data_IF_034699450709
#
_entry.id   IF_034699450709
#
_cell.length_a   1.000
_cell.length_b   1.000
_cell.length_c   1.000
_cell.angle_alpha   90.00
_cell.angle_beta   90.00
_cell.angle_gamma   90.00
#
_symmetry.space_group_name_H-M   'P 1'
#
loop_
_entity.id
_entity.type
_entity.pdbx_description
1 polymer ?
#
# COMPACT_ATOMS: atom_id res chain seq x y z
N UNK A 1 -28.04 3.23 47.78
CA UNK A 1 -29.64 3.63 47.60
C UNK A 1 -29.37 2.91 46.47
N UNK A 2 -31.05 2.45 46.35
CA UNK A 2 -31.61 1.88 45.41
C UNK A 2 -32.17 2.90 44.59
N UNK A 3 -31.59 3.32 43.25
CA UNK A 3 -32.59 4.00 42.39
C UNK A 3 -33.28 3.50 41.48
N UNK A 4 -34.36 2.98 41.51
CA UNK A 4 -34.89 2.81 40.97
C UNK A 4 -35.29 2.41 39.14
N UNK A 5 -35.59 0.94 38.63
CA UNK A 5 -35.08 0.32 37.80
C UNK A 5 -36.95 0.28 37.19
N UNK A 6 -37.27 1.58 36.57
CA UNK A 6 -38.66 1.53 36.22
C UNK A 6 -38.87 2.36 35.01
N UNK A 7 -38.99 1.98 33.76
CA UNK A 7 -39.77 2.58 32.99
C UNK A 7 -39.07 3.86 31.91
N UNK A 8 -37.88 3.54 31.59
CA UNK A 8 -37.55 4.48 30.24
C UNK A 8 -38.18 3.52 29.00
N UNK A 9 -39.45 3.30 28.41
CA UNK A 9 -39.90 3.49 27.18
C UNK A 9 -38.58 4.38 26.66
N UNK A 10 -38.11 3.75 25.87
CA UNK A 10 -36.34 3.87 24.88
C UNK A 10 -37.24 4.73 23.18
N UNK A 11 -37.29 6.40 23.82
CA UNK A 11 -37.92 6.81 22.51
C UNK A 11 -36.81 6.63 21.41
N UNK A 12 -37.10 5.38 20.28
CA UNK A 12 -36.80 4.81 19.43
C UNK A 12 -36.05 6.02 18.81
N UNK A 13 -36.55 7.39 18.59
CA UNK A 13 -35.41 8.44 17.91
C UNK A 13 -34.52 8.65 19.06
N UNK A 14 -33.94 8.93 19.86
CA UNK A 14 -33.34 9.28 20.83
C UNK A 14 -31.88 7.52 20.74
N UNK A 15 -33.07 6.49 20.99
CA UNK A 15 -31.87 5.40 20.85
C UNK A 15 -31.14 5.69 19.41
N UNK A 16 -31.76 6.34 18.26
CA UNK A 16 -30.83 5.94 16.86
C UNK A 16 -29.99 7.01 16.99
N UNK A 17 -30.16 8.24 17.72
CA UNK A 17 -29.65 9.77 17.44
C UNK A 17 -28.36 9.36 18.59
N UNK A 18 -28.35 8.76 19.43
CA UNK A 18 -27.22 8.01 20.21
C UNK A 18 -26.17 6.77 19.87
N UNK A 19 -27.00 6.44 19.28
CA UNK A 19 -25.97 5.17 18.45
C UNK A 19 -25.57 5.36 17.07
N UNK A 20 -24.13 6.04 17.66
CA UNK A 20 -23.11 5.81 16.75
C UNK A 20 -22.78 5.01 15.55
N UNK A 21 -23.06 3.60 15.74
CA UNK A 21 -22.74 2.90 15.12
C UNK A 21 -24.07 2.66 13.63
N UNK A 22 -24.51 3.50 14.06
CA UNK A 22 -25.99 3.95 12.86
C UNK A 22 -25.22 4.87 11.93
N UNK A 23 -23.94 5.35 11.92
CA UNK A 23 -23.07 6.37 10.87
C UNK A 23 -22.46 5.90 9.81
N UNK A 24 -22.57 4.35 9.93
CA UNK A 24 -22.23 3.25 8.91
C UNK A 24 -23.56 2.74 8.14
N UNK A 25 -23.58 3.13 6.73
CA UNK A 25 -24.75 2.60 6.24
C UNK A 25 -25.49 1.05 5.76
N UNK A 26 -24.28 0.36 6.48
CA UNK A 26 -24.35 -1.00 6.96
C UNK A 26 -25.08 -1.51 7.22
N UNK A 27 -24.69 -0.87 8.74
CA UNK A 27 -25.44 -0.99 10.25
C UNK A 27 -26.95 -0.24 10.34
N UNK A 28 -27.26 0.69 9.91
CA UNK A 28 -28.52 1.34 9.18
C UNK A 28 -29.29 -0.04 8.71
N UNK A 29 -28.96 -0.31 7.63
CA UNK A 29 -29.24 -1.49 6.27
C UNK A 29 -29.82 -3.08 7.25
N UNK A 30 -28.56 -3.03 8.05
CA UNK A 30 -28.78 -4.61 8.93
C UNK A 30 -30.30 -4.13 10.19
N UNK A 31 -30.12 -3.27 10.74
CA UNK A 31 -30.90 -2.78 11.73
C UNK A 31 -32.25 -2.57 10.95
N UNK A 32 -32.68 -2.51 9.77
CA UNK A 32 -33.99 -2.03 9.03
C UNK A 32 -34.41 -3.25 9.00
N UNK A 33 -33.46 -4.32 7.59
CA UNK A 33 -33.45 -5.82 7.53
C UNK A 33 -34.07 -6.66 8.86
N UNK A 34 -33.25 -6.86 9.85
CA UNK A 34 -33.42 -7.31 11.15
C UNK A 34 -34.63 -6.84 11.77
N UNK A 35 -35.32 -5.92 11.68
CA UNK A 35 -36.97 -5.20 12.24
C UNK A 35 -37.53 -5.51 11.31
N UNK A 36 -37.52 -5.70 9.96
CA UNK A 36 -38.51 -5.97 9.03
C UNK A 36 -38.62 -7.44 9.06
N UNK A 37 -37.60 -7.98 9.19
CA UNK A 37 -37.58 -9.66 8.81
C UNK A 37 -37.93 -10.27 10.09
N UNK A 38 -38.23 -9.85 11.37
CA UNK A 38 -38.25 -10.08 12.53
C UNK A 38 -37.11 -11.13 12.85
N UNK A 39 -35.57 -10.75 12.45
CA UNK A 39 -35.24 -12.14 12.61
C UNK A 39 -33.83 -11.91 12.78
N UNK A 40 -32.37 -11.58 13.77
CA UNK A 40 -31.11 -11.17 13.31
C UNK A 40 -30.79 -11.34 12.24
N UNK A 41 -30.23 -9.59 11.79
CA UNK A 41 -29.43 -9.90 10.59
C UNK A 41 -27.89 -9.09 11.12
N UNK A 42 -27.01 -9.57 9.85
CA UNK A 42 -26.07 -8.94 10.04
C UNK A 42 -25.31 -8.31 11.93
N UNK A 43 -25.05 -7.37 12.21
CA UNK A 43 -24.21 -7.22 13.71
C UNK A 43 -25.84 -6.63 14.76
N UNK A 44 -26.96 -7.02 14.05
CA UNK A 44 -27.95 -6.98 14.56
C UNK A 44 -28.81 -8.33 15.76
N UNK A 45 -28.74 -8.52 16.62
CA UNK A 45 -29.56 -9.83 17.17
C UNK A 45 -30.86 -9.19 17.53
N UNK A 46 -31.59 -10.17 17.15
CA UNK A 46 -32.89 -9.66 17.60
C UNK A 46 -33.38 -10.84 18.84
N UNK A 47 -34.11 -10.41 20.06
CA UNK A 47 -34.79 -11.29 21.07
C UNK A 47 -36.15 -11.31 20.86
N UNK A 48 -36.51 -12.20 20.97
CA UNK A 48 -38.40 -12.13 20.78
C UNK A 48 -38.85 -12.59 22.29
N UNK A 49 -39.36 -11.88 22.82
CA UNK A 49 -40.58 -11.66 23.75
C UNK A 49 -41.95 -11.58 24.02
N UNK A 50 -42.53 -12.71 23.84
CA UNK A 50 -43.81 -13.33 23.37
C UNK A 50 -44.16 -13.19 25.08
N UNK A 51 -45.20 -12.58 25.74
CA UNK A 51 -46.49 -12.34 26.96
C UNK A 51 -47.25 -12.16 25.94
N UNK A 52 -48.59 -13.17 26.63
CA UNK A 52 -49.98 -13.37 25.95
C UNK A 52 -50.78 -12.88 25.42
N UNK A 53 -50.06 -11.39 25.66
CA UNK A 53 -50.95 -10.05 24.71
C UNK A 53 -50.09 -9.26 24.10
N UNK A 54 -49.23 -9.47 24.22
CA UNK A 54 -48.45 -8.53 23.33
C UNK A 54 -46.67 -8.91 23.00
N UNK A 55 -46.33 -8.64 21.16
CA UNK A 55 -45.25 -9.15 21.44
C UNK A 55 -44.38 -7.98 21.28
N UNK A 56 -43.33 -8.17 22.11
CA UNK A 56 -42.29 -6.83 21.97
C UNK A 56 -40.82 -7.52 21.21
N UNK A 57 -40.04 -6.85 20.58
CA UNK A 57 -39.07 -6.90 20.33
C UNK A 57 -38.00 -6.36 20.91
N UNK A 58 -36.91 -7.26 20.84
CA UNK A 58 -35.76 -6.35 21.75
C UNK A 58 -34.23 -6.45 20.66
N UNK A 59 -34.13 -5.19 20.53
CA UNK A 59 -33.29 -5.14 19.28
C UNK A 59 -31.83 -5.07 20.39
N UNK A 60 -30.40 -5.80 19.96
CA UNK A 60 -29.39 -5.51 20.59
C UNK A 60 -28.41 -5.43 19.56
N UNK A 61 -27.66 -4.40 19.27
CA UNK A 61 -26.29 -4.64 18.57
C UNK A 61 -25.29 -4.37 18.85
N UNK A 62 -24.38 -5.43 18.13
CA UNK A 62 -22.76 -5.45 18.56
C UNK A 62 -22.00 -4.05 18.72
N UNK A 63 -21.16 -4.36 20.02
CA UNK A 63 -20.57 -2.49 20.23
C UNK A 63 -21.38 -1.43 20.45
N UNK A 64 -22.69 -1.77 20.82
CA UNK A 64 -23.42 -0.84 21.49
C UNK A 64 -24.55 -1.29 22.73
N UNK A 65 -24.13 -0.50 23.52
CA UNK A 65 -24.23 -1.42 25.09
C UNK A 65 -25.75 -1.12 25.49
N UNK A 66 -26.69 -0.42 25.08
CA UNK A 66 -28.03 0.03 25.10
C UNK A 66 -29.07 -0.94 24.34
N UNK A 67 -30.14 -1.37 24.75
CA UNK A 67 -30.98 -2.74 24.08
C UNK A 67 -32.02 -1.21 23.63
N UNK A 68 -32.73 -1.58 22.75
CA UNK A 68 -33.60 -0.93 22.18
C UNK A 68 -35.27 -2.16 22.63
N UNK A 69 -36.17 -1.57 23.42
CA UNK A 69 -37.47 -2.60 23.15
C UNK A 69 -38.74 -1.89 22.54
N UNK A 70 -39.01 -2.01 21.46
CA UNK A 70 -40.00 -1.84 20.42
C UNK A 70 -41.36 -2.55 20.82
N UNK A 71 -42.47 -2.26 20.84
CA UNK A 71 -43.49 -2.93 21.07
C UNK A 71 -44.38 -3.04 19.73
N UNK A 72 -44.94 -3.95 19.18
CA UNK A 72 -45.98 -4.21 18.11
C UNK A 72 -46.48 -3.00 17.51
N UNK A 73 -47.08 -2.31 18.22
CA UNK A 73 -47.39 -1.04 17.95
C UNK A 73 -46.20 0.54 16.83
N UNK A 74 -45.66 0.06 17.67
CA UNK A 74 -43.95 0.63 17.66
C UNK A 74 -43.45 0.57 16.24
N UNK A 75 -43.63 -0.51 15.88
CA UNK A 75 -42.62 -1.16 14.55
C UNK A 75 -42.32 -0.14 13.36
N UNK A 76 -43.97 -0.30 13.20
CA UNK A 76 -44.16 0.35 11.87
C UNK A 76 -43.91 2.00 11.65
N UNK A 77 -44.01 2.76 12.78
CA UNK A 77 -43.38 4.06 13.09
C UNK A 77 -41.98 3.34 12.94
N UNK A 78 -40.93 3.13 13.69
CA UNK A 78 -39.77 2.96 13.49
C UNK A 78 -38.80 2.66 12.24
N UNK A 79 -40.00 1.69 11.40
CA UNK A 79 -39.28 1.24 10.04
C UNK A 79 -39.57 2.04 9.40
N UNK A 80 -40.92 2.84 9.23
CA UNK A 80 -41.27 4.54 8.40
C UNK A 80 -40.31 5.74 9.15
N UNK A 81 -39.61 5.83 10.06
CA UNK A 81 -38.83 6.83 10.73
C UNK A 81 -37.14 6.65 10.48
N UNK A 82 -36.84 5.47 9.99
CA UNK A 82 -35.64 4.73 9.32
C UNK A 82 -35.40 5.12 8.14
N UNK A 83 -36.68 5.03 7.12
CA UNK A 83 -36.88 4.68 5.59
C UNK A 83 -36.88 6.60 5.15
N UNK A 84 -37.71 6.86 5.80
CA UNK A 84 -37.50 8.55 6.00
C UNK A 84 -36.44 9.74 6.09
N UNK A 85 -35.81 9.39 7.43
CA UNK A 85 -34.28 10.24 7.62
C UNK A 85 -33.20 9.77 7.47
N UNK A 86 -33.06 8.18 7.31
CA UNK A 86 -31.78 7.00 6.92
C UNK A 86 -31.91 6.92 5.41
N UNK A 87 -32.83 6.15 4.96
CA UNK A 87 -32.93 5.22 3.29
C UNK A 87 -33.50 5.62 2.36
N UNK A 88 -33.10 6.91 2.98
CA UNK A 88 -33.98 8.22 1.48
C UNK A 88 -35.39 7.89 0.60
N UNK A 89 -36.16 7.44 0.74
CA UNK A 89 -37.59 6.41 0.52
C UNK A 89 -37.24 5.80 -0.56
N UNK A 90 -36.26 5.01 -0.99
CA UNK A 90 -36.21 4.23 -2.01
C UNK A 90 -36.57 2.59 -1.48
N UNK A 91 -36.43 1.54 -2.57
CA UNK A 91 -36.39 0.71 -2.16
C UNK A 91 -35.23 0.13 -1.31
N UNK A 92 -34.98 -0.35 -0.39
CA UNK A 92 -33.89 -0.78 0.19
C UNK A 92 -33.14 -1.71 -0.25
N UNK A 93 -33.44 -2.85 -0.88
CA UNK A 93 -31.96 -3.45 -1.37
C UNK A 93 -31.29 -2.55 -2.24
N UNK A 94 -32.32 -2.01 -3.37
CA UNK A 94 -31.38 -1.11 -4.26
C UNK A 94 -30.69 0.51 -3.63
N UNK A 95 -31.27 0.93 -2.55
CA UNK A 95 -30.20 1.66 -2.02
C UNK A 95 -29.15 1.28 -1.64
N UNK A 96 -29.38 -0.02 -0.64
CA UNK A 96 -27.96 -0.55 -0.20
C UNK A 96 -27.46 -1.18 -1.80
N UNK A 97 -27.61 -1.63 -2.43
CA UNK A 97 -26.46 -2.00 -3.69
C UNK A 97 -26.07 -0.46 -4.12
N UNK A 98 -26.76 0.10 -4.22
CA UNK A 98 -26.35 1.87 -5.00
C UNK A 98 -25.23 2.17 -4.39
N UNK A 99 -25.21 1.71 -2.90
CA UNK A 99 -24.41 2.45 -1.65
C UNK A 99 -23.39 1.58 -1.84
N UNK A 100 -23.28 0.38 -2.10
CA UNK A 100 -22.31 -0.91 -2.32
C UNK A 100 -21.62 -0.51 -3.33
N UNK A 101 -21.94 -0.30 -5.07
CA UNK A 101 -21.49 0.01 -5.75
C UNK A 101 -21.21 1.29 -5.53
N UNK A 102 -21.44 2.52 -5.18
CA UNK A 102 -20.24 3.27 -4.81
C UNK A 102 -19.18 2.94 -3.90
N UNK A 103 -19.20 2.03 -3.15
CA UNK A 103 -17.84 1.82 -2.30
C UNK A 103 -16.62 1.25 -3.29
N UNK A 104 -17.37 0.40 -4.12
CA UNK A 104 -16.11 -0.42 -4.69
C UNK A 104 -16.08 0.02 -6.66
N UNK A 105 -15.87 1.02 -7.01
CA UNK A 105 -15.50 1.81 -7.72
C UNK A 105 -14.24 1.25 -8.35
N UNK A 106 -13.26 0.46 -7.45
CA UNK A 106 -11.71 0.49 -8.12
C UNK A 106 -11.65 -0.88 -8.37
N UNK A 107 -12.97 -1.96 -8.34
CA UNK A 107 -12.98 -2.64 -9.21
C UNK A 107 -13.17 -3.47 -10.54
N UNK A 108 -13.69 -1.70 -11.09
CA UNK A 108 -13.88 -1.87 -12.88
C UNK A 108 -13.01 -2.15 -13.72
N UNK A 109 -11.62 -2.12 -13.08
CA UNK A 109 -10.25 -2.46 -13.67
C UNK A 109 -9.96 -3.75 -13.32
N UNK A 110 -11.03 -4.97 -13.40
CA UNK A 110 -10.03 -6.30 -13.85
C UNK A 110 -9.29 -6.63 -14.53
N UNK A 111 -8.26 -7.41 -14.17
CA UNK A 111 -6.69 -7.36 -14.98
C UNK A 111 -7.01 -8.68 -15.72
N UNK A 112 -7.59 -8.68 -17.21
CA UNK A 112 -8.13 -9.69 -17.54
C UNK A 112 -7.72 -11.66 -16.85
N UNK A 113 -8.52 -12.09 -17.20
CA UNK A 113 -8.79 -13.80 -16.90
C UNK A 113 -7.77 -14.54 -17.29
N UNK A 114 -6.18 -13.98 -17.99
CA UNK A 114 -5.14 -14.79 -17.72
C UNK A 114 -5.18 -15.33 -16.20
N UNK A 115 -5.15 -16.22 -15.71
CA UNK A 115 -4.77 -16.97 -14.54
C UNK A 115 -2.81 -16.48 -14.26
N UNK A 116 -3.07 -15.39 -13.13
CA UNK A 116 -2.06 -15.00 -12.75
C UNK A 116 -0.60 -16.28 -13.30
N UNK A 117 -0.02 -15.97 -14.25
CA UNK A 117 1.00 -16.99 -14.36
C UNK A 117 2.08 -16.92 -12.91
N UNK A 118 1.97 -18.21 -11.81
CA UNK A 118 2.18 -18.16 -10.72
C UNK A 118 3.75 -18.63 -10.75
N UNK A 119 4.45 -18.98 -12.02
CA UNK A 119 6.00 -18.83 -12.30
C UNK A 119 6.10 -17.54 -12.76
N UNK A 120 7.22 -17.34 -11.21
CA UNK A 120 8.05 -16.03 -11.38
C UNK A 120 9.52 -16.36 -12.53
N UNK A 121 9.24 -18.17 -12.98
CA UNK A 121 10.13 -18.01 -14.09
C UNK A 121 9.51 -17.43 -15.22
N UNK A 122 8.92 -16.65 -15.43
CA UNK A 122 8.27 -16.37 -16.59
C UNK A 122 8.31 -14.79 -16.63
N UNK A 123 9.14 -14.63 -15.27
CA UNK A 123 8.93 -12.54 -15.00
C UNK A 123 9.69 -11.83 -16.07
N UNK A 124 9.75 -11.04 -16.38
CA UNK A 124 10.27 -9.95 -17.78
C UNK A 124 10.91 -8.81 -17.15
N UNK A 125 11.73 -8.13 -16.26
CA UNK A 125 11.90 -6.95 -16.11
C UNK A 125 12.07 -6.42 -17.47
N UNK A 126 11.57 -4.71 -16.89
CA UNK A 126 10.92 -3.49 -17.72
C UNK A 126 12.16 -3.28 -18.99
N UNK A 127 12.37 -3.72 -19.79
CA UNK A 127 13.17 -3.38 -20.99
C UNK A 127 14.24 -2.04 -20.46
N UNK A 128 13.57 -0.82 -20.30
CA UNK A 128 14.33 0.80 -19.48
C UNK A 128 15.23 0.17 -18.57
N UNK A 129 15.07 -1.00 -17.65
CA UNK A 129 15.92 -0.80 -16.31
C UNK A 129 17.35 -1.55 -17.19
N UNK A 130 17.03 -2.33 -17.94
CA UNK A 130 18.47 -2.59 -18.76
C UNK A 130 19.45 -1.64 -19.26
N UNK A 131 17.90 -0.66 -19.97
CA UNK A 131 18.81 0.08 -21.13
C UNK A 131 19.63 1.16 -19.85
N UNK A 132 18.93 2.10 -19.11
CA UNK A 132 19.68 2.68 -18.08
C UNK A 132 20.92 2.25 -17.80
N UNK A 133 20.47 1.18 -17.11
CA UNK A 133 21.85 0.56 -16.23
C UNK A 133 22.99 0.36 -17.09
N UNK A 134 22.53 -0.05 -18.84
CA UNK A 134 23.83 -0.09 -19.45
C UNK A 134 24.64 1.35 -19.66
N UNK A 135 23.05 2.48 -19.97
CA UNK A 135 23.80 3.58 -19.82
C UNK A 135 24.54 4.27 -18.39
N UNK A 136 24.41 4.01 -17.25
CA UNK A 136 24.89 4.23 -15.66
C UNK A 136 25.66 3.72 -15.99
N UNK A 137 26.08 2.28 -15.97
CA UNK A 137 27.78 1.70 -16.10
C UNK A 137 28.73 2.41 -17.31
N UNK A 138 28.68 2.55 -18.40
CA UNK A 138 29.26 3.38 -19.31
C UNK A 138 29.51 4.72 -19.06
N UNK A 139 28.71 5.48 -18.57
CA UNK A 139 29.27 6.58 -17.92
C UNK A 139 29.61 6.76 -16.66
N UNK A 140 29.57 5.75 -15.60
CA UNK A 140 30.52 5.11 -14.16
C UNK A 140 32.13 5.12 -14.50
N UNK A 141 32.04 3.93 -15.72
CA UNK A 141 33.41 3.67 -15.82
C UNK A 141 34.24 4.53 -16.94
N UNK A 142 33.68 5.49 -17.37
CA UNK A 142 33.84 6.86 -18.27
C UNK A 142 34.50 7.75 -17.21
N UNK A 143 33.51 7.93 -16.23
CA UNK A 143 34.31 9.14 -15.59
C UNK A 143 35.37 7.90 -14.00
N UNK A 144 35.36 6.59 -14.13
CA UNK A 144 36.29 6.73 -13.72
C UNK A 144 37.62 6.50 -14.36
N UNK A 145 37.24 6.85 -15.65
CA UNK A 145 38.95 6.05 -15.97
C UNK A 145 39.41 7.53 -16.62
N UNK A 146 38.46 8.83 -16.56
CA UNK A 146 38.84 10.29 -16.32
C UNK A 146 39.23 10.57 -14.93
N UNK A 147 38.52 9.63 -14.04
CA UNK A 147 39.69 10.12 -12.78
C UNK A 147 40.97 9.57 -12.65
N UNK A 148 41.50 8.42 -13.30
CA UNK A 148 42.72 8.52 -13.36
C UNK A 148 43.57 8.74 -13.94
N UNK A 149 43.13 9.56 -14.89
CA UNK A 149 44.37 10.71 -15.86
C UNK A 149 44.94 11.98 -15.27
N UNK A 150 44.82 12.38 -13.61
CA UNK A 150 45.09 13.22 -13.38
C UNK A 150 46.33 12.37 -12.39
N UNK A 151 46.08 11.26 -12.04
CA UNK A 151 47.05 10.54 -11.37
C UNK A 151 48.08 9.62 -12.08
N UNK A 152 47.77 9.27 -13.46
CA UNK A 152 48.69 9.04 -14.40
C UNK A 152 49.76 10.01 -14.89
N UNK A 153 48.70 11.37 -15.11
CA UNK A 153 49.98 12.56 -14.82
C UNK A 153 50.75 13.03 -14.36
N UNK A 154 50.49 12.90 -12.80
CA UNK A 154 51.46 13.00 -11.68
C UNK A 154 52.61 12.32 -11.56
N UNK A 155 52.53 11.26 -12.42
CA UNK A 155 53.92 10.00 -12.52
C UNK A 155 54.79 10.82 -13.87
N UNK A 156 54.21 11.49 -14.31
CA UNK A 156 55.62 12.08 -15.05
C UNK A 156 56.04 12.68 -15.13
N UNK A 157 55.36 14.07 -13.66
CA UNK A 157 56.37 14.94 -13.31
C UNK A 157 57.62 14.46 -12.34
N UNK A 158 56.92 13.63 -11.31
CA UNK A 158 57.89 12.87 -10.55
C UNK A 158 56.91 11.45 -9.99
N UNK A 159 57.97 10.71 -9.14
CA UNK A 159 57.63 9.38 -8.81
C UNK A 159 57.21 9.82 -7.49
N UNK A 160 57.64 10.65 -6.83
CA UNK A 160 56.92 11.22 -5.67
C UNK A 160 55.87 11.80 -5.75
N UNK A 161 55.01 12.82 -6.85
CA UNK A 161 54.51 13.59 -6.88
C UNK A 161 53.15 12.45 -7.46
N UNK A 162 53.12 11.28 -8.07
CA UNK A 162 52.43 10.36 -8.50
C UNK A 162 52.14 9.31 -7.62
N UNK A 163 52.88 8.76 -6.43
CA UNK A 163 52.67 8.58 -5.27
C UNK A 163 51.34 9.31 -4.36
N UNK A 164 51.65 10.73 -4.15
CA UNK A 164 51.01 11.48 -3.37
C UNK A 164 49.69 11.55 -4.28
N UNK A 165 49.36 11.23 -5.41
CA UNK A 165 48.54 10.81 -6.06
C UNK A 165 47.57 10.12 -5.76
N UNK A 166 48.02 9.00 -5.75
CA UNK A 166 47.43 7.94 -5.45
C UNK A 166 47.03 7.69 -4.04
N UNK A 167 47.95 8.38 -2.95
CA UNK A 167 47.87 8.37 -1.84
C UNK A 167 46.31 9.54 -1.34
N UNK A 168 46.13 10.09 -1.97
CA UNK A 168 45.36 11.37 -2.53
C UNK A 168 43.61 10.53 -2.23
N UNK A 169 43.70 9.99 -3.86
CA UNK A 169 42.83 9.27 -4.35
C UNK A 169 41.91 8.39 -3.11
N UNK A 170 43.08 7.30 -2.88
CA UNK A 170 43.19 6.65 -2.29
C UNK A 170 41.95 7.07 -0.61
N UNK A 171 42.89 8.15 -0.11
CA UNK A 171 42.30 8.84 0.84
C UNK A 171 40.58 9.20 1.06
N UNK A 172 40.66 10.19 -0.36
CA UNK A 172 39.50 10.45 -0.35
C UNK A 172 38.26 9.62 -0.06
N UNK A 173 38.66 8.28 -1.31
CA UNK A 173 37.49 7.37 -1.28
C UNK A 173 37.25 6.92 0.11
N UNK A 174 38.50 6.67 0.98
CA UNK A 174 38.17 6.15 2.03
C UNK A 174 37.10 6.85 3.10
N UNK A 175 37.97 7.86 3.33
CA UNK A 175 36.63 8.90 3.50
C UNK A 175 35.29 8.48 3.45
N UNK A 176 35.22 8.94 2.10
CA UNK A 176 34.08 9.16 1.84
C UNK A 176 32.89 7.22 2.08
N UNK A 177 33.83 6.92 1.54
CA UNK A 177 33.66 5.25 2.10
C UNK A 177 32.85 5.11 3.72
N UNK A 178 34.12 5.74 4.39
CA UNK A 178 33.35 5.38 5.88
C UNK A 178 32.35 6.54 5.94
N UNK A 179 32.27 7.62 6.24
CA UNK A 179 31.40 8.59 5.65
C UNK A 179 29.94 8.55 5.42
N UNK A 180 30.01 7.31 4.31
CA UNK A 180 28.36 6.95 3.74
C UNK A 180 28.23 5.61 4.98
N UNK A 181 29.07 4.58 5.31
CA UNK A 181 28.55 3.68 6.43
C UNK A 181 28.20 4.13 7.64
N UNK A 182 29.10 5.24 8.23
CA UNK A 182 28.56 6.11 9.31
C UNK A 182 26.93 6.62 9.16
N UNK A 183 26.84 7.25 8.01
CA UNK A 183 25.33 7.74 7.59
C UNK A 183 24.37 6.69 7.64
N UNK A 184 24.99 5.81 7.05
CA UNK A 184 23.88 4.55 6.94
C UNK A 184 23.72 3.80 8.20
N UNK A 185 24.63 3.39 8.71
CA UNK A 185 24.34 3.44 10.54
C UNK A 185 23.49 4.16 11.65
N UNK A 186 23.36 5.68 11.32
CA UNK A 186 22.87 6.06 11.76
C UNK A 186 21.51 6.09 11.22
N UNK A 187 21.00 6.08 9.98
CA UNK A 187 19.97 5.70 9.66
C UNK A 187 19.00 4.42 10.01
N UNK A 188 19.96 3.90 9.80
CA UNK A 188 19.34 2.28 9.64
C UNK A 188 19.17 2.01 11.75
N UNK A 189 19.30 2.32 12.01
CA UNK A 189 19.96 2.75 13.71
C UNK A 189 18.43 3.62 14.21
N UNK A 190 18.50 4.99 13.52
CA UNK A 190 17.30 5.65 14.08
C UNK A 190 15.89 4.50 13.57
N UNK A 191 15.66 4.10 12.53
CA UNK A 191 14.52 3.15 11.99
C UNK A 191 14.47 1.90 13.33
N UNK A 192 15.63 1.33 13.10
CA UNK A 192 15.16 0.19 14.31
C UNK A 192 15.15 1.18 15.70
N UNK A 193 15.72 2.05 16.15
CA UNK A 193 14.98 2.67 17.84
C UNK A 193 13.33 3.21 17.60
N UNK A 194 12.62 3.32 16.45
CA UNK A 194 11.31 3.48 16.22
C UNK A 194 10.38 2.70 16.05
N UNK A 195 11.24 1.73 15.33
CA UNK A 195 10.18 0.44 14.53
C UNK A 195 9.96 -0.90 15.61
N UNK A 196 8.83 -1.33 15.57
CA UNK A 196 8.12 -1.89 15.95
C UNK A 196 8.91 -3.40 14.67
N UNK A 197 10.16 -4.27 15.25
CA UNK A 197 10.40 -5.53 14.50
C UNK A 197 8.99 -6.71 14.37
N UNK A 198 9.05 -7.08 13.23
CA UNK A 198 7.63 -8.67 12.98
C UNK A 198 8.63 -9.80 13.39
N UNK A 199 7.92 -10.28 13.82
CA UNK A 199 8.21 -11.91 14.07
C UNK A 199 6.79 -12.98 14.19
N UNK A 200 7.49 -14.04 14.13
CA UNK A 200 6.49 -15.06 13.58
C UNK A 200 5.57 -14.61 15.21
N UNK A 201 6.31 -14.39 15.89
CA UNK A 201 5.74 -14.26 17.50
C UNK A 201 4.65 -12.57 17.43
N UNK A 202 4.94 -12.17 16.78
CA UNK A 202 4.75 -10.90 16.99
C UNK A 202 3.44 -10.10 15.97
N UNK A 203 3.69 -10.52 14.64
CA UNK A 203 2.44 -10.50 13.32
C UNK A 203 3.12 -11.53 12.20
N UNK A 204 2.61 -12.86 13.03
CA UNK A 204 2.10 -13.80 12.23
C UNK A 204 1.93 -14.07 10.89
N UNK A 205 0.67 -13.42 10.40
CA UNK A 205 0.18 -13.41 9.16
C UNK A 205 1.14 -12.39 7.81
N UNK A 206 1.57 -11.49 8.49
CA UNK A 206 2.00 -10.59 7.52
C UNK A 206 3.69 -11.23 7.53
N UNK A 207 4.28 -11.78 8.63
CA UNK A 207 5.70 -12.43 8.56
C UNK A 207 5.39 -13.52 7.20
N UNK A 208 4.49 -14.29 7.63
CA UNK A 208 4.26 -15.28 6.87
C UNK A 208 4.35 -15.28 5.43
N UNK A 209 3.76 -13.88 5.37
CA UNK A 209 3.65 -13.53 3.49
C UNK A 209 5.03 -13.03 2.99
N UNK A 210 5.95 -12.33 3.91
CA UNK A 210 7.51 -12.18 3.28
C UNK A 210 7.78 -13.52 3.50
N UNK A 211 7.77 -14.84 4.28
CA UNK A 211 8.42 -15.42 3.90
C UNK A 211 8.19 -16.45 2.36
N UNK A 212 7.21 -16.24 2.43
CA UNK A 212 6.73 -17.13 1.26
C UNK A 212 6.79 -16.51 0.09
N UNK A 213 6.65 -15.38 0.06
CA UNK A 213 7.23 -14.48 -1.13
C UNK A 213 8.81 -14.51 -1.18
N UNK A 214 9.67 -14.28 -0.36
CA UNK A 214 10.97 -14.32 0.04
C UNK A 214 11.44 -15.87 -1.22
N UNK A 215 10.42 -16.27 -0.95
CA UNK A 215 11.24 -18.34 -1.45
C UNK A 215 10.74 -18.23 -2.85
N UNK A 216 9.50 -17.45 -3.05
CA UNK A 216 8.57 -17.63 -4.72
C UNK A 216 9.32 -17.00 -5.27
N UNK A 217 10.16 -15.41 -5.00
CA UNK A 217 10.76 -14.70 -5.22
C UNK A 217 12.34 -15.24 -5.48
N UNK A 218 12.95 -16.21 -4.45
CA UNK A 218 14.21 -16.88 -4.66
C UNK A 218 14.87 -16.09 -4.32
N UNK A 219 14.96 -15.55 -2.69
CA UNK A 219 15.88 -14.68 -2.09
C UNK A 219 16.29 -15.62 -0.80
N UNK A 220 17.04 -15.33 -1.18
CA UNK A 220 17.94 -16.08 -0.22
C UNK A 220 17.37 -16.27 1.68
N UNK A 221 18.08 -14.74 1.75
CA UNK A 221 18.07 -14.38 3.39
C UNK A 221 16.58 -13.67 3.40
N UNK A 222 15.63 -13.85 4.12
CA UNK A 222 14.39 -13.03 4.62
C UNK A 222 15.25 -11.54 4.96
N UNK A 223 14.89 -10.61 4.99
CA UNK A 223 15.25 -8.96 5.28
C UNK A 223 14.73 -9.35 6.52
N UNK A 224 15.09 -8.23 7.73
CA UNK A 224 14.33 -8.02 8.76
C UNK A 224 13.43 -6.90 9.05
N UNK A 225 12.06 -7.79 9.08
CA UNK A 225 10.61 -6.63 8.89
C UNK A 225 10.65 -5.83 9.90
N UNK A 226 10.10 -4.53 9.49
CA UNK A 226 10.35 -3.19 10.67
C UNK A 226 9.20 -2.72 10.41
N UNK A 227 7.92 -2.48 11.65
CA UNK A 227 7.12 -1.79 11.14
C UNK A 227 7.01 0.05 12.55
N UNK A 228 7.02 1.00 11.54
CA UNK A 228 6.61 2.12 12.21
C UNK A 228 5.40 2.78 11.34
N UNK A 229 5.50 3.75 12.82
CA UNK A 229 4.32 4.88 12.67
C UNK A 229 4.79 5.76 11.03
N UNK A 230 3.82 6.08 10.44
CA UNK A 230 3.81 6.78 8.92
C UNK A 230 2.57 6.53 8.42
N UNK A 231 2.88 7.66 7.28
CA UNK A 231 1.55 7.21 6.38
C UNK A 231 2.25 6.20 5.10
N UNK A 232 0.98 6.09 4.16
CA UNK A 232 1.33 4.61 3.17
C UNK A 232 2.45 5.04 2.21
N UNK A 233 3.38 4.21 3.03
CA UNK A 233 4.60 3.62 2.30
C UNK A 233 5.11 2.21 2.87
N UNK A 234 6.39 1.75 1.80
CA UNK A 234 7.12 0.82 2.55
C UNK A 234 8.65 1.15 1.66
N UNK A 235 9.45 0.57 2.53
CA UNK A 235 11.08 0.51 1.28
C UNK A 235 12.10 -0.41 2.50
N UNK A 236 12.87 -1.06 1.48
CA UNK A 236 14.07 -1.86 1.87
C UNK A 236 15.74 -0.82 1.62
N UNK A 237 16.20 -1.20 2.76
CA UNK A 237 17.15 -0.80 2.52
C UNK A 237 18.20 -2.12 3.60
N UNK A 238 19.30 -0.97 3.68
CA UNK A 238 20.28 -2.07 3.73
C UNK A 238 21.90 -1.81 4.87
N UNK A 239 21.94 -2.73 5.61
CA UNK A 239 23.18 -2.42 6.42
C UNK A 239 24.81 -3.39 6.41
N UNK A 240 25.45 -2.94 5.66
CA UNK A 240 26.51 -4.43 5.36
C UNK A 240 25.46 -5.60 4.56
N UNK A 241 25.79 -6.65 5.16
CA UNK A 241 25.13 -7.78 4.44
C UNK A 241 23.09 -7.72 4.78
N UNK A 242 22.99 -6.85 6.17
CA UNK A 242 21.86 -7.28 6.33
C UNK A 242 20.88 -6.90 6.03
N UNK A 243 19.71 -6.62 5.54
CA UNK A 243 18.78 -6.14 4.52
C UNK A 243 17.37 -5.96 5.90
N UNK A 244 17.07 -4.61 5.35
CA UNK A 244 15.53 -4.70 6.57
C UNK A 244 14.44 -4.25 5.38
N UNK A 245 13.10 -4.51 5.53
CA UNK A 245 12.39 -4.18 4.55
C UNK A 245 11.52 -3.51 5.98
N UNK A 246 10.86 -1.99 5.73
CA UNK A 246 10.29 -1.01 6.26
C UNK A 246 8.69 -1.16 5.75
N UNK A 247 7.64 -1.02 6.95
CA UNK A 247 6.54 -0.85 6.69
C UNK A 247 5.65 0.17 7.20
N UNK A 248 5.27 0.93 6.68
CA UNK A 248 4.68 1.64 7.63
C UNK A 248 3.17 1.44 7.96
N UNK A 249 2.83 2.24 9.21
CA UNK A 249 1.66 1.44 9.67
C UNK A 249 0.34 1.71 8.94
N UNK A 250 0.13 2.39 7.88
CA UNK A 250 -1.43 2.82 6.77
C UNK A 250 -0.87 1.80 5.93
N UNK A 251 0.09 1.17 5.78
CA UNK A 251 0.03 -0.25 4.90
C UNK A 251 -0.56 -1.81 5.36
N UNK A 252 -0.39 -1.18 6.90
CA UNK A 252 -1.32 -2.47 7.69
C UNK A 252 -2.79 -2.51 7.98
N UNK A 253 -2.24 -1.58 8.01
CA UNK A 253 -4.23 -0.64 8.05
C UNK A 253 -5.14 -1.28 7.04
N UNK A 254 -4.52 -0.83 5.74
CA UNK A 254 -5.04 -1.24 4.68
C UNK A 254 -5.67 -2.52 4.33
N UNK A 255 -4.45 -3.68 4.90
CA UNK A 255 -4.66 -5.23 5.01
C UNK A 255 -5.52 -5.20 5.82
N UNK A 256 -5.82 -4.68 7.47
CA UNK A 256 -6.98 -4.94 8.45
C UNK A 256 -8.26 -5.05 7.62
N UNK A 257 -8.84 -3.86 6.74
CA UNK A 257 -10.09 -3.75 6.40
C UNK A 257 -11.12 -4.70 4.93
N UNK A 258 -9.67 -6.11 5.32
CA UNK A 258 -10.20 -7.30 4.67
C UNK A 258 -9.72 -7.54 3.21
N UNK A 259 -8.38 -7.35 3.01
CA UNK A 259 -7.84 -7.50 1.78
C UNK A 259 -6.51 -7.78 2.09
N UNK A 260 -5.60 -8.60 1.65
CA UNK A 260 -3.99 -8.65 1.91
C UNK A 260 -3.49 -8.29 1.16
N UNK A 261 -4.49 -8.39 0.29
CA UNK A 261 -3.40 -8.04 -1.33
C UNK A 261 -2.70 -7.27 -2.13
N UNK A 262 -3.44 -6.28 -1.30
CA UNK A 262 -2.80 -4.42 -1.41
C UNK A 262 -1.79 -4.88 -0.50
N UNK A 263 -1.29 -5.48 0.71
CA UNK A 263 -0.18 -5.82 1.36
C UNK A 263 0.75 -6.56 0.67
N UNK A 264 0.40 -7.74 0.07
CA UNK A 264 1.04 -8.62 -0.33
C UNK A 264 1.74 -8.13 -1.95
N UNK A 265 0.63 -6.92 -2.71
CA UNK A 265 1.57 -6.26 -3.43
C UNK A 265 2.66 -5.79 -2.92
N UNK A 266 2.66 -4.70 -2.24
CA UNK A 266 3.76 -3.83 -1.44
C UNK A 266 4.70 -4.67 -1.11
N UNK A 267 4.87 -5.68 -0.71
CA UNK A 267 6.01 -6.34 0.20
C UNK A 267 6.67 -7.03 -1.30
N UNK A 268 5.76 -7.30 -2.37
CA UNK A 268 6.39 -8.45 -3.42
C UNK A 268 7.20 -7.23 -4.43
N UNK A 269 6.96 -6.01 -4.46
CA UNK A 269 7.42 -4.53 -5.28
C UNK A 269 8.66 -4.31 -4.28
N UNK A 270 8.68 -4.34 -2.76
CA UNK A 270 9.91 -3.88 -1.91
C UNK A 270 10.73 -4.70 -2.14
N UNK A 271 10.34 -6.77 -2.00
CA UNK A 271 11.32 -7.63 -2.42
C UNK A 271 11.47 -7.47 -3.55
N UNK A 272 11.32 -7.28 -4.71
CA UNK A 272 11.63 -6.67 -5.70
C UNK A 272 13.09 -6.07 -6.08
N UNK A 273 12.95 -4.89 -5.00
CA UNK A 273 14.45 -4.03 -4.99
C UNK A 273 15.33 -5.04 -4.32
N UNK A 274 15.21 -5.88 -3.56
CA UNK A 274 16.24 -6.83 -3.03
C UNK A 274 16.63 -8.12 -4.32
N UNK A 275 15.51 -8.52 -4.74
CA UNK A 275 15.97 -9.50 -5.57
C UNK A 275 16.72 -8.92 -6.90
N UNK A 276 16.71 -7.84 -7.16
CA UNK A 276 17.63 -6.99 -8.80
C UNK A 276 18.35 -6.57 -8.03
N UNK A 277 18.81 -6.47 -6.54
CA UNK A 277 19.79 -5.97 -5.86
C UNK A 277 20.37 -3.97 -6.18
N UNK A 278 18.93 -3.18 -6.26
CA UNK A 278 18.72 -1.82 -6.94
C UNK A 278 19.82 -1.23 -5.93
N UNK A 279 19.63 -1.51 -4.27
CA UNK A 279 20.69 -0.70 -3.44
C UNK A 279 21.74 -1.23 -3.82
N UNK A 280 22.47 -2.38 -4.00
CA UNK A 280 23.52 -2.70 -4.03
C UNK A 280 24.12 -2.33 -5.24
N UNK A 281 23.64 -2.00 -6.62
CA UNK A 281 24.29 -1.50 -7.90
C UNK A 281 24.15 -0.31 -7.61
N UNK A 282 23.40 0.63 -6.96
CA UNK A 282 23.49 1.66 -6.82
C UNK A 282 24.45 2.26 -6.55
N UNK A 283 25.33 1.70 -5.46
CA UNK A 283 26.61 2.26 -4.88
C UNK A 283 28.03 2.23 -5.94
N UNK A 284 27.70 1.31 -6.95
CA UNK A 284 29.00 1.46 -7.79
C UNK A 284 28.61 2.63 -8.92
N UNK A 285 27.65 2.59 -9.41
CA UNK A 285 26.74 3.52 -10.14
C UNK A 285 27.17 4.86 -9.70
N UNK A 286 27.57 5.48 -8.37
CA UNK A 286 27.19 6.76 -7.98
C UNK A 286 27.92 7.32 -8.47
N UNK A 287 28.84 7.32 -9.77
CA UNK A 287 29.99 8.10 -10.62
C UNK A 287 28.47 8.72 -11.49
N UNK A 288 27.93 7.84 -12.02
CA UNK A 288 26.83 8.58 -13.53
C UNK A 288 25.90 9.51 -12.61
N UNK A 289 26.13 9.49 -11.79
CA UNK A 289 24.77 10.60 -11.09
C UNK A 289 25.11 11.94 -11.42
N UNK A 290 26.46 12.08 -11.25
CA UNK A 290 27.06 13.61 -12.38
C UNK A 290 26.11 13.73 -13.41
N UNK A 291 25.25 12.50 -14.26
CA UNK A 291 24.71 12.69 -15.22
C UNK A 291 23.22 13.13 -15.34
N UNK A 292 22.79 14.50 -15.74
CA UNK A 292 21.48 14.89 -15.48
C UNK A 292 20.25 13.95 -15.65
N UNK A 293 19.61 13.70 -14.73
CA UNK A 293 18.07 12.94 -15.08
C UNK A 293 18.63 11.41 -14.81
N UNK A 294 19.46 10.77 -15.52
CA UNK A 294 19.99 9.53 -15.61
C UNK A 294 19.50 8.48 -14.27
N UNK A 295 20.45 9.20 -13.34
CA UNK A 295 20.04 8.18 -12.08
C UNK A 295 18.72 8.24 -11.47
N UNK A 296 17.78 8.89 -11.99
CA UNK A 296 16.17 9.21 -11.56
C UNK A 296 15.64 8.30 -12.61
N UNK A 297 15.57 8.43 -13.87
CA UNK A 297 15.36 7.12 -15.23
C UNK A 297 15.72 6.09 -14.98
N UNK A 298 16.92 5.49 -14.57
CA UNK A 298 16.87 4.26 -13.73
C UNK A 298 16.04 4.28 -12.96
N UNK A 299 15.87 4.51 -11.70
CA UNK A 299 15.27 4.37 -10.42
C UNK A 299 13.90 4.54 -11.17
N UNK A 300 13.12 5.02 -12.01
CA UNK A 300 11.64 4.82 -12.64
C UNK A 300 11.56 3.98 -13.06
N UNK A 301 12.45 3.41 -14.02
CA UNK A 301 12.87 2.34 -14.49
C UNK A 301 12.46 0.36 -13.64
N UNK A 302 13.79 0.88 -12.62
CA UNK A 302 13.49 -0.26 -11.64
C UNK A 302 12.07 -0.26 -10.95
N UNK A 303 11.56 0.75 -10.62
CA UNK A 303 9.99 0.75 -9.91
C UNK A 303 9.16 0.02 -10.94
N UNK A 304 8.92 0.01 -12.17
CA UNK A 304 8.15 -0.80 -13.26
C UNK A 304 8.65 -2.29 -13.30
N UNK A 305 9.87 -2.55 -13.30
CA UNK A 305 10.41 -4.14 -12.67
C UNK A 305 9.63 -4.13 -11.43
N UNK A 306 9.70 -3.65 -10.30
CA UNK A 306 8.73 -3.91 -9.58
C UNK A 306 7.46 -3.61 -9.17
N UNK A 307 6.63 -3.07 -9.79
CA UNK A 307 5.56 -3.37 -9.90
C UNK A 307 5.30 -4.35 -10.63
N UNK A 308 5.83 -5.01 -11.67
CA UNK A 308 5.52 -6.08 -12.66
C UNK A 308 5.48 -7.29 -11.24
N UNK A 309 7.15 -7.21 -10.93
CA UNK A 309 6.94 -8.16 -9.81
C UNK A 309 5.75 -8.27 -8.24
N UNK A 310 5.52 -7.31 -8.44
CA UNK A 310 4.31 -7.56 -7.62
C UNK A 310 2.85 -7.77 -8.05
N UNK A 311 2.98 -7.73 -9.24
CA UNK A 311 1.63 -7.82 -10.14
C UNK A 311 1.65 -9.06 -9.88
N UNK A 312 3.12 -9.89 -10.12
CA UNK A 312 2.52 -11.41 -10.16
C UNK A 312 2.13 -12.52 -8.89
N UNK A 313 2.54 -11.26 -8.13
CA UNK A 313 2.44 -11.85 -6.75
C UNK A 313 1.20 -11.49 -5.92
N UNK A 314 0.37 -10.33 -6.30
CA UNK A 314 -0.94 -9.97 -6.51
C UNK A 314 -1.37 -8.58 -7.99
N UNK A 315 -2.20 -9.54 -8.62
CA UNK A 315 -2.47 -8.82 -9.59
C UNK A 315 -3.43 -7.69 -8.88
N UNK A 316 -4.71 -7.93 -8.45
CA UNK A 316 -5.72 -7.23 -7.50
C UNK A 316 -4.76 -6.05 -7.17
N UNK A 317 -4.13 -6.08 -5.78
CA UNK A 317 -3.58 -5.51 -5.22
C UNK A 317 -2.23 -4.41 -5.48
N UNK A 318 -1.62 -4.84 -6.92
CA UNK A 318 -1.05 -4.20 -8.09
C UNK A 318 -1.75 -2.89 -8.05
N UNK A 319 -3.10 -3.03 -8.74
CA UNK A 319 -3.54 -1.93 -9.14
C UNK A 319 -4.50 -1.21 -7.85
N UNK A 320 -5.03 -1.78 -7.00
CA UNK A 320 -5.48 -0.96 -6.27
C UNK A 320 -4.31 -0.84 -4.95
N UNK A 321 -3.11 -1.23 -5.25
CA UNK A 321 -2.18 -0.15 -4.03
C UNK A 321 -1.74 1.01 -4.50
N UNK A 322 -1.36 0.91 -5.78
CA UNK A 322 -1.24 2.27 -6.81
C UNK A 322 -2.47 3.30 -6.47
N UNK A 323 -3.13 2.73 -6.66
CA UNK A 323 -4.19 3.81 -6.65
C UNK A 323 -4.56 4.22 -4.60
N UNK A 324 -4.03 3.12 -3.54
CA UNK A 324 -3.75 3.58 -2.50
C UNK A 324 -2.97 4.61 -2.67
N UNK A 325 -1.56 4.75 -3.02
CA UNK A 325 -0.83 5.69 -3.19
C UNK A 325 -1.35 7.44 -3.85
N UNK A 326 -2.21 7.26 -4.91
CA UNK A 326 -2.72 8.12 -5.14
C UNK A 326 -3.95 9.17 -4.62
N UNK A 327 -4.91 8.17 -4.13
CA UNK A 327 -6.05 8.97 -3.45
C UNK A 327 -6.32 8.96 -2.19
N UNK A 328 -5.14 7.57 -1.36
CA UNK A 328 -4.63 7.46 0.36
C UNK A 328 -5.63 6.31 0.47
N UNK A 329 -5.59 5.34 1.60
CA UNK A 329 -6.00 4.02 1.90
C UNK A 329 -7.62 4.66 2.16
N UNK A 330 -8.25 5.42 2.24
CA UNK A 330 -9.74 5.76 2.77
C UNK A 330 -10.50 5.90 1.37
N UNK A 331 -10.45 6.34 0.69
CA UNK A 331 -10.86 7.09 -0.69
C UNK A 331 -10.44 6.27 -2.18
N UNK A 332 -9.51 5.42 -1.95
CA UNK A 332 -9.09 4.77 -3.54
C UNK A 332 -10.00 3.83 -3.86
N UNK A 333 -10.82 3.08 -2.87
CA UNK A 333 -11.96 2.22 -3.42
C UNK A 333 -13.37 2.97 -4.21
N UNK A 334 -13.32 4.32 -4.15
CA UNK A 334 -14.62 4.96 -4.26
C UNK A 334 -13.92 5.86 -5.67
N UNK A 335 -12.42 5.32 -6.18
CA UNK A 335 -11.91 6.09 -7.42
C UNK A 335 -12.28 4.97 -8.58
N UNK A 336 -13.07 5.67 -9.81
CA UNK A 336 -13.29 4.85 -10.99
C UNK A 336 -11.52 4.70 -11.80
N UNK A 337 -11.10 3.82 -11.31
CA UNK A 337 -9.83 3.73 -11.83
C UNK A 337 -9.62 3.48 -13.64
N UNK A 338 -10.71 3.09 -14.18
CA UNK A 338 -10.98 3.15 -15.61
C UNK A 338 -11.23 4.69 -15.82
N UNK A 339 -11.38 5.51 -15.26
CA UNK A 339 -11.63 7.14 -15.62
C UNK A 339 -10.83 7.80 -15.32
N UNK A 340 -9.84 7.49 -14.35
CA UNK A 340 -8.87 7.94 -13.81
C UNK A 340 -7.67 7.99 -14.80
N UNK A 341 -7.59 6.48 -15.60
CA UNK A 341 -6.45 6.63 -16.47
C UNK A 341 -6.86 6.73 -18.03
N UNK A 342 -8.08 6.97 -18.63
CA UNK A 342 -8.27 7.97 -19.52
C UNK A 342 -8.60 9.27 -19.31
N UNK A 343 -8.91 9.91 -17.70
CA UNK A 343 -8.02 11.48 -18.12
C UNK A 343 -7.24 11.87 -17.76
N UNK A 344 -5.88 10.40 -17.37
CA UNK A 344 -4.34 10.67 -17.45
C UNK A 344 -4.14 10.57 -18.59
N UNK A 345 -4.71 10.14 -19.66
CA UNK A 345 -4.35 9.74 -21.06
C UNK A 345 -4.20 10.70 -22.18
N UNK A 346 -6.08 11.14 -21.65
CA UNK A 346 -6.30 12.86 -22.28
C UNK A 346 -5.20 14.01 -21.94
N UNK A 347 -4.54 13.85 -20.85
CA UNK A 347 -3.59 14.90 -19.99
C UNK A 347 -2.26 15.53 -21.03
N UNK A 348 -2.41 16.10 -22.36
CA UNK A 348 -0.91 16.09 -22.89
C UNK A 348 -0.64 17.60 -22.27
N UNK A 349 -0.24 17.78 -21.05
CA UNK A 349 0.69 18.76 -20.49
C UNK A 349 2.28 18.52 -20.54
N UNK A 350 2.97 19.32 -21.01
CA UNK A 350 4.38 19.69 -20.93
C UNK A 350 5.05 19.26 -19.27
N UNK A 351 4.00 20.31 -18.38
CA UNK A 351 4.56 20.47 -16.84
C UNK A 351 4.82 18.57 -16.33
N UNK A 352 3.43 18.24 -17.02
CA UNK A 352 3.46 16.77 -15.74
C UNK A 352 4.29 15.96 -17.00
N UNK A 353 4.43 16.41 -18.26
CA UNK A 353 6.04 14.99 -18.45
C UNK A 353 7.03 15.88 -17.92
N UNK A 354 7.48 16.71 -17.70
CA UNK A 354 8.83 17.71 -17.08
C UNK A 354 8.96 17.33 -15.73
N UNK A 355 7.93 17.56 -15.19
CA UNK A 355 8.18 17.44 -13.78
C UNK A 355 8.83 15.57 -13.08
N UNK A 356 8.09 14.81 -13.64
CA UNK A 356 8.33 13.57 -14.23
C UNK A 356 10.00 12.98 -14.20
N UNK A 357 10.99 14.21 -15.20
CA UNK A 357 12.34 13.59 -14.91
C UNK A 357 12.93 13.76 -13.33
N UNK A 358 12.40 14.68 -12.87
CA UNK A 358 13.56 15.35 -11.47
C UNK A 358 12.47 13.84 -10.15
N UNK A 359 11.79 13.30 -10.94
CA UNK A 359 11.28 12.24 -9.45
C UNK A 359 11.61 10.79 -10.23
N UNK A 360 12.16 10.44 -8.74
CA UNK A 360 12.38 9.27 -8.68
C UNK A 360 11.96 8.28 -8.71
N UNK A 361 10.27 8.37 -8.45
CA UNK A 361 9.33 7.39 -8.97
C UNK A 361 8.43 7.59 -10.55
N UNK A 362 8.19 7.01 -11.11
CA UNK A 362 7.29 7.76 -12.16
C UNK A 362 5.75 7.77 -11.93
N UNK A 363 5.33 8.74 -12.60
CA UNK A 363 3.52 9.36 -11.90
C UNK A 363 2.62 7.75 -11.35
N UNK A 364 1.78 7.78 -10.94
CA UNK A 364 0.91 6.48 -10.33
C UNK A 364 0.27 6.31 -11.52
N UNK A 365 -0.53 6.89 -12.68
CA UNK A 365 -0.92 7.28 -13.43
C UNK A 365 -0.71 6.05 -14.68
N UNK A 366 0.88 6.39 -14.81
CA UNK A 366 1.85 5.77 -15.94
C UNK A 366 2.27 4.36 -15.04
N UNK A 367 2.47 3.90 -13.78
CA UNK A 367 2.66 2.89 -13.23
C UNK A 367 1.47 1.94 -13.41
N UNK A 368 -0.30 2.57 -13.15
CA UNK A 368 -1.11 1.86 -13.59
C UNK A 368 -1.03 1.23 -14.79
N UNK A 369 -0.91 2.02 -16.03
CA UNK A 369 -1.32 1.94 -17.34
C UNK A 369 0.44 1.28 -17.84
N UNK A 370 1.24 0.97 -17.56
CA UNK A 370 2.72 -0.04 -17.62
C UNK A 370 2.00 -1.34 -16.73
N UNK A 371 1.42 -1.53 -15.82
CA UNK A 371 0.67 -2.47 -14.88
C UNK A 371 -0.19 -3.28 -16.05
N UNK A 372 -1.56 -2.40 -16.40
CA UNK A 372 -2.36 -2.69 -17.50
C UNK A 372 -2.43 -3.29 -18.55
N UNK A 373 -0.83 -2.35 -19.22
CA UNK A 373 -0.26 -2.97 -20.77
C UNK A 373 0.33 -4.42 -20.71
N UNK A 374 0.97 -4.69 -19.60
CA UNK A 374 2.02 -5.78 -19.15
C UNK A 374 0.85 -6.80 -18.91
N UNK A 375 -0.09 -6.53 -18.07
CA UNK A 375 -1.50 -7.77 -17.84
C UNK A 375 -1.94 -8.42 -19.28
N UNK A 376 -2.43 -7.85 -20.03
CA UNK A 376 -2.54 -7.54 -21.44
C UNK A 376 -2.11 -8.57 -22.39
N UNK A 377 -0.90 -8.25 -22.55
CA UNK A 377 0.53 -8.10 -23.24
C UNK A 377 1.73 -8.94 -23.15
N UNK A 378 1.60 -9.27 -21.78
CA UNK A 378 2.78 -10.46 -20.64
C UNK A 378 4.39 -9.76 -20.99
N UNK A 379 4.55 -8.78 -22.07
CA UNK A 379 5.90 -8.13 -22.33
C UNK A 379 5.80 -6.89 -23.02
#
# INVERSE_FOLDING_TARGET
MPTDSTNVLIDFKKWILFNKQLSDYQNVFDLYKAVEQRKSHGKVELLLERNELDENLIIQQENYNEALELSSENISEFLAYLKEHYLANQDIDEWFLGKTEQKDRSTNLQTGNKQAVSNVAEFHAHPKEAVYFRFRVFFSVLIYLLALVPVLTSFTVSTTQGLFGIFTVVTVVLIFALFRRFVQGLFVGTIKGHSVKLSENQFPEVYKIVVNQCKSLGIKEVPEVLVSEGHFNAFVTKLARSKYLMLYSEVLETAQRGDFKILEFVIAHELGHIKRKHLSIEGWLFPSKFIPFLSSAHSRACEYTCDRLGYHQSPQGALEGIMVLAAGKNIYSKINLKQYLEDAQMEDSFWVWFSEKFLSHPHTFKRLLAIKNYSERGY
#
